data_IF_538041425705
#
_entry.id   IF_538041425705
#
_cell.length_a   1.000
_cell.length_b   1.000
_cell.length_c   1.000
_cell.angle_alpha   90.00
_cell.angle_beta   90.00
_cell.angle_gamma   90.00
#
_symmetry.space_group_name_H-M   'P 1'
#
loop_
_entity.id
_entity.type
_entity.pdbx_description
1 polymer ?
#
# COMPACT_ATOMS: atom_id res chain seq x y z
N UNK A 1 -4.77 11.33 11.16
CA UNK A 1 -3.30 10.38 10.30
C UNK A 1 -3.26 8.81 10.52
N UNK A 2 -2.32 8.55 9.75
CA UNK A 2 -2.37 7.37 10.01
C UNK A 2 -1.10 7.29 10.44
N UNK A 3 -0.38 5.87 11.18
CA UNK A 3 1.05 5.85 11.53
C UNK A 3 2.25 6.24 10.72
N UNK A 4 1.60 5.68 9.40
CA UNK A 4 2.93 5.59 8.52
C UNK A 4 3.15 7.47 8.46
N UNK A 5 1.76 7.93 8.01
CA UNK A 5 2.44 9.77 7.64
C UNK A 5 3.00 10.01 8.79
N UNK A 6 2.80 9.87 10.32
CA UNK A 6 3.10 10.35 10.99
C UNK A 6 4.74 10.10 11.09
N UNK A 7 5.06 9.30 10.49
CA UNK A 7 6.60 8.66 10.24
C UNK A 7 7.17 9.08 9.42
N UNK A 8 6.58 9.62 8.02
CA UNK A 8 6.88 10.55 7.15
C UNK A 8 7.32 11.93 8.03
N UNK A 9 6.50 12.02 8.73
CA UNK A 9 6.36 13.84 9.11
C UNK A 9 7.77 13.46 10.39
N UNK A 10 8.31 12.68 10.89
CA UNK A 10 8.85 12.70 12.12
C UNK A 10 10.10 12.84 11.09
N UNK A 11 10.36 11.88 9.93
CA UNK A 11 12.01 11.96 9.47
C UNK A 11 11.56 13.14 8.41
N UNK A 12 10.54 14.01 8.38
CA UNK A 12 11.09 15.28 7.71
C UNK A 12 10.75 14.79 5.88
N UNK A 13 10.47 13.38 5.56
CA UNK A 13 10.25 12.86 4.31
C UNK A 13 9.31 13.39 3.59
N UNK A 14 9.48 14.49 2.29
CA UNK A 14 8.32 14.90 1.46
C UNK A 14 7.34 13.84 0.57
N UNK A 15 5.55 14.37 0.82
CA UNK A 15 4.94 13.28 0.56
C UNK A 15 3.72 14.37 -0.09
N UNK A 16 3.04 13.55 -1.09
CA UNK A 16 1.74 13.72 -1.64
C UNK A 16 0.55 13.21 -1.10
N UNK A 17 -0.12 13.33 -0.38
CA UNK A 17 -1.91 12.46 0.61
C UNK A 17 -2.60 12.62 -1.11
N UNK A 18 -2.83 11.12 -1.23
CA UNK A 18 -3.56 11.11 -2.40
C UNK A 18 -5.08 10.73 -1.75
N UNK A 19 -5.97 11.10 -1.64
CA UNK A 19 -7.30 10.41 -0.75
C UNK A 19 -8.51 10.10 -1.94
N UNK A 20 -9.02 8.88 -2.01
CA UNK A 20 -9.90 8.05 -2.84
C UNK A 20 -11.04 7.41 -1.73
N UNK A 21 -12.84 7.26 -2.83
CA UNK A 21 -13.20 7.01 -1.34
C UNK A 21 -13.42 5.50 -2.28
N UNK A 22 -13.45 4.51 -0.74
CA UNK A 22 -13.42 3.40 -1.17
C UNK A 22 -14.66 2.81 -1.15
N UNK A 23 -14.69 2.03 -2.23
CA UNK A 23 -16.04 1.21 -2.18
C UNK A 23 -15.90 -0.09 -1.63
N UNK A 24 -16.84 -0.61 -0.46
CA UNK A 24 -17.41 -1.77 0.30
C UNK A 24 -17.26 -3.01 -0.25
N UNK A 25 -17.96 -2.89 -2.11
CA UNK A 25 -17.77 -4.20 -2.12
C UNK A 25 -16.45 -4.49 -2.82
N UNK A 26 -15.46 -3.82 -3.25
CA UNK A 26 -14.12 -3.91 -3.47
C UNK A 26 -13.07 -4.24 -2.37
N UNK A 27 -12.43 -5.84 -3.13
CA UNK A 27 -11.70 -6.01 -2.43
C UNK A 27 -10.01 -6.17 -2.48
N UNK A 28 -9.87 -5.40 -3.27
CA UNK A 28 -8.20 -5.05 -4.19
C UNK A 28 -8.21 -3.60 -3.83
N UNK A 29 -7.61 -3.48 -2.92
CA UNK A 29 -7.56 -2.15 -2.38
C UNK A 29 -6.37 -1.38 -3.52
N UNK A 30 -5.54 -2.49 -3.59
CA UNK A 30 -4.22 -1.92 -4.08
C UNK A 30 -4.94 -1.46 -5.87
N UNK A 31 -5.56 -2.27 -6.73
CA UNK A 31 -6.14 -1.70 -7.73
C UNK A 31 -7.25 -0.90 -7.88
N UNK A 32 -7.91 -0.51 -6.91
CA UNK A 32 -9.41 0.39 -6.69
C UNK A 32 -8.14 1.59 -6.39
N UNK A 33 -7.43 2.09 -5.90
CA UNK A 33 -6.40 3.12 -5.79
C UNK A 33 -5.83 3.51 -7.31
N UNK A 34 -5.46 2.59 -7.51
CA UNK A 34 -4.74 3.00 -9.45
C UNK A 34 -5.99 3.21 -10.34
N UNK A 35 -6.98 2.62 -9.86
CA UNK A 35 -8.13 2.82 -10.66
C UNK A 35 -8.58 4.49 -10.58
N UNK A 36 -8.99 4.69 -9.47
CA UNK A 36 -9.62 5.46 -8.60
C UNK A 36 -8.91 7.09 -8.65
N UNK A 37 -7.52 6.69 -8.88
CA UNK A 37 -6.35 8.10 -8.51
C UNK A 37 -6.38 8.29 -10.41
N UNK A 38 -6.05 7.51 -11.19
CA UNK A 38 -5.33 6.91 -13.02
C UNK A 38 -3.91 6.96 -12.62
N UNK A 39 -3.66 5.83 -12.36
CA UNK A 39 -2.16 5.52 -11.62
C UNK A 39 -2.11 4.34 -12.51
N UNK A 40 -0.49 4.27 -12.66
CA UNK A 40 -0.02 3.08 -13.25
C UNK A 40 0.30 1.62 -12.65
N UNK A 41 -0.38 0.83 -12.46
CA UNK A 41 -0.17 -0.10 -11.42
C UNK A 41 1.42 -0.88 -11.15
N UNK A 42 2.41 -0.81 -12.36
CA UNK A 42 3.23 -1.19 -11.78
C UNK A 42 4.18 -0.22 -11.12
N UNK A 43 3.80 1.02 -11.08
CA UNK A 43 4.92 2.11 -10.27
C UNK A 43 3.81 2.22 -9.26
N UNK A 44 3.12 1.28 -8.46
CA UNK A 44 2.15 1.82 -7.13
C UNK A 44 2.41 0.31 -6.59
N UNK A 45 2.93 0.74 -5.03
CA UNK A 45 3.49 -0.70 -4.38
C UNK A 45 2.37 -0.75 -3.27
N UNK A 46 2.40 -2.14 -3.28
CA UNK A 46 1.52 -2.16 -2.08
C UNK A 46 2.33 -2.71 -0.60
N UNK A 47 2.25 -3.44 0.59
CA UNK A 47 2.89 -4.19 1.28
C UNK A 47 2.09 -5.14 1.85
N UNK A 48 2.91 -6.51 2.09
CA UNK A 48 2.29 -7.60 2.52
C UNK A 48 2.84 -7.93 3.65
N UNK A 49 2.35 -8.43 4.89
CA UNK A 49 2.83 -9.05 5.52
C UNK A 49 2.93 -10.54 5.64
N UNK A 50 4.00 -11.16 5.90
CA UNK A 50 4.68 -12.48 5.42
C UNK A 50 4.70 -13.17 6.52
N UNK A 51 4.39 -14.58 6.89
CA UNK A 51 4.99 -15.39 7.74
C UNK A 51 5.92 -16.00 7.57
N UNK A 52 7.53 -15.82 7.94
CA UNK A 52 8.44 -16.66 8.15
C UNK A 52 8.45 -17.98 8.40
N UNK A 53 7.85 -17.92 10.02
CA UNK A 53 7.88 -18.73 10.95
C UNK A 53 6.76 -18.29 11.76
N UNK A 54 6.38 -19.54 12.87
CA UNK A 54 5.46 -19.13 13.73
C UNK A 54 5.36 -17.79 14.66
N UNK A 55 7.17 -17.44 14.94
CA UNK A 55 7.01 -16.21 15.48
C UNK A 55 7.91 -15.27 14.84
N UNK A 56 8.18 -15.23 13.46
CA UNK A 56 8.33 -14.11 12.51
C UNK A 56 7.81 -13.61 11.51
N UNK A 57 7.63 -12.77 11.36
CA UNK A 57 6.79 -11.88 10.41
C UNK A 57 8.16 -10.92 9.52
N UNK A 58 7.55 -10.96 8.09
CA UNK A 58 8.46 -9.94 7.33
C UNK A 58 7.08 -8.99 6.32
N UNK A 59 8.01 -8.07 5.90
CA UNK A 59 6.85 -7.08 5.16
C UNK A 59 7.21 -7.44 3.78
N UNK A 60 6.59 -7.48 2.52
CA UNK A 60 6.96 -7.34 1.42
C UNK A 60 6.75 -6.00 0.72
N UNK A 61 7.17 -5.39 -0.21
CA UNK A 61 6.54 -4.58 -0.91
C UNK A 61 6.81 -5.18 -1.94
N UNK A 62 5.72 -4.89 -3.03
CA UNK A 62 5.10 -5.31 -4.67
C UNK A 62 4.68 -4.36 -5.13
N UNK A 63 4.59 -4.05 -6.37
CA UNK A 63 4.17 -3.58 -7.74
C UNK A 63 2.70 -4.18 -7.24
N UNK A 64 1.09 -2.89 -7.18
CA UNK A 64 -0.23 -3.58 -7.37
C UNK A 64 -0.30 -4.33 -8.24
N UNK A 65 0.22 -4.64 -9.57
CA UNK A 65 -0.05 -5.41 -10.77
C UNK A 65 0.67 -7.01 -10.61
N UNK A 66 1.31 -7.22 -9.30
CA UNK A 66 1.93 -8.45 -9.48
C UNK A 66 0.99 -9.20 -8.11
N UNK A 67 1.62 -10.36 -7.51
CA UNK A 67 1.17 -11.20 -6.50
C UNK A 67 2.06 -11.51 -6.10
N UNK A 68 2.02 -11.74 -4.81
CA UNK A 68 3.34 -12.84 -4.21
C UNK A 68 2.90 -13.95 -3.59
N UNK A 69 3.49 -15.01 -4.51
CA UNK A 69 2.91 -16.76 -4.50
C UNK A 69 3.64 -17.06 -2.60
#
# INVERSE_FOLDING_TARGET
MTPAILLLNQHGITYVLHEYEHQASTKDYGLEAVAALNLNPNQVFKTLVCELTPIELAVAVVPVSSQLN
#
